data_IF_217531121469
#
_entry.id   IF_217531121469
#
_cell.length_a   1.000
_cell.length_b   1.000
_cell.length_c   1.000
_cell.angle_alpha   90.00
_cell.angle_beta   90.00
_cell.angle_gamma   90.00
#
_symmetry.space_group_name_H-M   'P 1'
#
loop_
_entity.id
_entity.type
_entity.pdbx_description
1 polymer ?
#
# COMPACT_ATOMS: atom_id res chain seq x y z
N UNK A 1 18.03 -45.52 -42.91
CA UNK A 1 18.16 -45.32 -41.11
C UNK A 1 18.04 -43.74 -40.82
N UNK A 2 17.40 -44.00 -39.65
CA UNK A 2 17.39 -42.32 -39.23
C UNK A 2 18.54 -41.99 -38.05
N UNK A 3 18.18 -40.77 -37.73
CA UNK A 3 18.45 -40.13 -36.59
C UNK A 3 18.22 -39.02 -36.34
N UNK A 4 16.65 -39.22 -35.22
CA UNK A 4 16.38 -37.71 -34.47
C UNK A 4 17.30 -37.43 -33.47
N UNK A 5 17.58 -36.02 -33.69
CA UNK A 5 18.18 -35.63 -32.29
C UNK A 5 16.93 -34.09 -31.91
N UNK A 6 17.15 -34.71 -30.55
CA UNK A 6 16.05 -33.67 -29.90
C UNK A 6 17.17 -33.42 -28.77
N UNK A 7 17.46 -32.12 -28.76
CA UNK A 7 18.28 -31.20 -27.74
C UNK A 7 17.63 -30.35 -27.00
N UNK A 8 16.80 -30.66 -26.61
CA UNK A 8 16.77 -30.03 -25.07
C UNK A 8 16.59 -28.59 -24.61
N UNK A 9 15.57 -28.18 -23.65
CA UNK A 9 15.36 -26.73 -23.02
C UNK A 9 16.69 -26.04 -22.50
N UNK A 10 16.39 -25.21 -22.59
CA UNK A 10 17.55 -24.00 -22.22
C UNK A 10 16.72 -23.61 -20.75
N UNK A 11 17.06 -24.36 -19.43
CA UNK A 11 17.35 -24.24 -18.19
C UNK A 11 16.30 -22.70 -17.94
N UNK A 12 15.46 -22.43 -17.53
CA UNK A 12 14.72 -21.18 -16.79
C UNK A 12 16.31 -20.89 -15.51
N UNK A 13 17.10 -19.82 -15.84
CA UNK A 13 17.91 -19.51 -14.96
C UNK A 13 16.16 -18.79 -13.94
N UNK A 14 16.37 -19.53 -12.76
CA UNK A 14 16.05 -19.12 -11.11
C UNK A 14 16.56 -17.41 -11.15
N UNK A 15 16.59 -16.64 -11.39
CA UNK A 15 17.35 -15.68 -10.70
C UNK A 15 16.44 -15.82 -9.11
N UNK A 16 17.35 -15.69 -8.15
CA UNK A 16 17.01 -15.89 -6.84
C UNK A 16 16.40 -14.68 -6.00
N UNK A 17 15.68 -14.72 -5.48
CA UNK A 17 15.20 -13.47 -5.09
C UNK A 17 15.97 -12.33 -4.45
N UNK A 18 16.39 -11.17 -4.22
CA UNK A 18 16.90 -10.71 -3.28
C UNK A 18 16.88 -10.69 -2.36
N UNK A 19 17.52 -11.78 -1.00
CA UNK A 19 17.19 -10.93 0.76
C UNK A 19 17.02 -10.02 1.10
N UNK A 20 16.33 -9.30 0.95
CA UNK A 20 15.61 -7.83 1.59
C UNK A 20 15.92 -8.13 2.76
N UNK A 21 17.18 -7.52 3.43
CA UNK A 21 17.21 -7.02 4.78
C UNK A 21 16.64 -6.94 5.62
N UNK A 22 15.90 -7.98 6.77
CA UNK A 22 15.64 -7.58 7.98
C UNK A 22 16.01 -6.35 8.78
N UNK A 23 15.24 -5.19 7.93
CA UNK A 23 14.93 -3.78 9.33
C UNK A 23 13.85 -4.55 10.16
N UNK A 24 13.69 -4.21 11.27
CA UNK A 24 12.61 -4.73 11.72
C UNK A 24 11.81 -3.83 11.85
N UNK A 25 10.82 -3.61 10.44
CA UNK A 25 9.05 -3.13 10.14
C UNK A 25 8.56 -4.18 11.24
N UNK A 26 7.65 -3.94 12.08
CA UNK A 26 6.97 -4.56 12.63
C UNK A 26 6.02 -5.54 11.42
N UNK A 27 5.45 -6.54 11.87
CA UNK A 27 4.86 -7.20 10.54
C UNK A 27 3.96 -6.66 10.42
N UNK A 28 4.07 -6.11 9.46
CA UNK A 28 2.63 -5.40 8.27
C UNK A 28 1.80 -6.42 7.77
N UNK A 29 0.69 -6.55 8.15
CA UNK A 29 -0.50 -7.42 7.73
C UNK A 29 -0.74 -6.59 6.00
N UNK A 30 -0.85 -7.22 4.80
CA UNK A 30 -1.23 -7.06 3.44
C UNK A 30 -2.52 -7.11 3.82
N UNK A 31 -3.60 -6.06 3.74
CA UNK A 31 -5.07 -5.50 3.20
C UNK A 31 -5.48 -5.28 1.75
N UNK A 32 -6.42 -6.16 1.30
CA UNK A 32 -6.94 -5.34 -0.13
C UNK A 32 -8.28 -4.55 0.39
N UNK A 33 -8.33 -3.74 -0.51
CA UNK A 33 -9.69 -2.63 -0.60
C UNK A 33 -10.24 -2.54 -1.94
N UNK A 34 -11.28 -2.20 -1.78
CA UNK A 34 -12.13 -1.33 -3.07
C UNK A 34 -12.05 0.16 -2.85
N UNK A 35 -11.60 0.67 -3.82
CA UNK A 35 -11.42 2.27 -4.04
C UNK A 35 -12.21 2.80 -5.45
N UNK A 36 -12.53 3.76 -5.02
CA UNK A 36 -13.27 4.33 -6.22
C UNK A 36 -12.41 5.35 -7.25
N UNK A 37 -12.12 5.05 -8.03
CA UNK A 37 -11.54 6.04 -8.82
C UNK A 37 -11.07 7.55 -7.84
N UNK A 38 -11.76 8.36 -7.84
CA UNK A 38 -11.66 9.60 -7.15
C UNK A 38 -10.81 8.93 -6.09
N UNK A 39 -11.30 8.23 -5.24
CA UNK A 39 -10.59 8.30 -3.85
C UNK A 39 -9.00 7.75 -3.98
N UNK A 40 -8.46 7.03 -5.25
CA UNK A 40 -7.31 6.50 -5.90
C UNK A 40 -6.46 7.90 -5.77
N UNK A 41 -7.34 8.65 -6.89
CA UNK A 41 -7.02 10.25 -7.42
C UNK A 41 -6.26 11.05 -6.25
N UNK A 42 -7.14 11.00 -5.68
CA UNK A 42 -7.28 12.20 -4.20
C UNK A 42 -5.76 11.42 -3.63
N UNK A 43 -5.72 10.25 -3.22
CA UNK A 43 -4.59 9.34 -2.48
C UNK A 43 -3.25 9.84 -2.98
N UNK A 44 -3.04 9.64 -4.59
CA UNK A 44 -2.09 9.99 -5.24
C UNK A 44 -1.80 11.48 -5.52
N UNK A 45 -2.58 12.43 -5.25
CA UNK A 45 -2.54 13.82 -4.89
C UNK A 45 -1.90 14.07 -3.63
N UNK A 46 -2.67 13.87 -2.29
CA UNK A 46 -2.00 13.77 -1.13
C UNK A 46 -1.00 13.06 -0.99
N UNK A 47 -0.38 12.26 -1.39
CA UNK A 47 1.05 11.36 -1.40
C UNK A 47 2.07 12.21 -2.02
N UNK A 48 1.46 12.55 -3.59
CA UNK A 48 2.88 13.76 -4.08
C UNK A 48 2.62 15.22 -2.87
N UNK A 49 1.81 15.91 -2.51
CA UNK A 49 1.81 16.91 -1.69
C UNK A 49 2.70 16.77 -0.35
N UNK A 50 2.05 15.31 0.11
CA UNK A 50 3.37 15.21 1.68
C UNK A 50 4.35 15.12 0.81
N UNK A 51 5.04 14.02 0.14
CA UNK A 51 6.18 14.59 -0.13
C UNK A 51 7.00 15.69 -0.63
N UNK A 52 6.49 16.84 -1.30
CA UNK A 52 6.85 17.94 -1.35
C UNK A 52 6.92 18.54 0.13
N UNK A 53 6.31 18.50 1.26
CA UNK A 53 6.35 19.27 2.36
C UNK A 53 7.57 18.87 2.70
N UNK A 54 7.52 17.27 3.01
CA UNK A 54 9.17 16.31 4.05
C UNK A 54 9.84 16.59 3.33
N UNK A 55 10.39 17.59 2.13
CA UNK A 55 11.82 17.82 1.72
C UNK A 55 12.32 16.60 1.60
N UNK A 56 13.91 16.50 1.10
CA UNK A 56 14.68 15.37 0.67
C UNK A 56 15.02 14.28 1.62
N UNK A 57 14.51 14.42 3.52
CA UNK A 57 15.26 13.72 3.98
C UNK A 57 13.92 12.83 4.49
N UNK A 58 12.79 13.64 4.65
CA UNK A 58 11.17 12.93 4.68
C UNK A 58 10.77 12.11 3.61
N UNK A 59 10.96 12.40 2.92
CA UNK A 59 10.20 11.57 1.54
C UNK A 59 10.12 10.32 1.00
N UNK A 60 11.47 9.26 1.57
CA UNK A 60 11.28 8.05 1.70
C UNK A 60 10.01 7.25 2.62
N UNK A 61 9.81 8.37 3.92
CA UNK A 61 9.33 7.57 4.81
C UNK A 61 7.84 7.68 4.43
N UNK A 62 7.08 8.50 3.44
CA UNK A 62 6.07 8.53 3.13
C UNK A 62 5.39 8.24 1.68
N UNK A 63 5.05 6.98 1.63
CA UNK A 63 4.06 5.53 1.42
C UNK A 63 3.00 5.93 1.50
N UNK A 64 2.09 5.36 0.05
CA UNK A 64 0.76 5.34 0.26
C UNK A 64 -0.17 4.32 1.33
N UNK A 65 0.95 3.54 1.56
CA UNK A 65 0.15 2.80 2.85
C UNK A 65 0.30 3.01 4.37
N UNK A 66 1.75 4.15 4.60
CA UNK A 66 1.48 4.91 5.05
C UNK A 66 0.37 6.07 5.94
N UNK A 67 0.36 6.76 4.41
CA UNK A 67 -0.97 7.39 4.25
C UNK A 67 -2.26 6.82 5.16
N UNK A 68 -2.64 5.74 4.07
CA UNK A 68 -3.63 5.44 4.42
C UNK A 68 -3.88 4.53 5.78
N UNK A 69 -2.70 4.22 6.22
CA UNK A 69 -2.70 3.58 7.45
C UNK A 69 -3.11 4.51 8.74
N UNK A 70 -2.48 5.84 8.47
CA UNK A 70 -2.62 7.21 9.18
C UNK A 70 -4.04 7.57 9.35
N UNK A 71 -4.78 7.65 8.01
CA UNK A 71 -6.27 8.03 7.76
C UNK A 71 -7.09 7.20 8.24
N UNK A 72 -7.30 5.80 8.63
CA UNK A 72 -7.56 4.91 9.22
C UNK A 72 -7.84 4.85 10.79
N UNK A 73 -6.59 5.25 10.89
CA UNK A 73 -6.09 5.25 12.65
C UNK A 73 -6.78 6.56 12.99
N UNK A 74 -6.87 7.74 12.05
CA UNK A 74 -7.49 8.99 12.83
C UNK A 74 -8.82 8.92 12.53
N UNK A 75 -9.40 8.36 11.52
CA UNK A 75 -10.95 8.39 11.34
C UNK A 75 -11.40 7.24 12.98
N UNK A 76 -11.02 6.83 12.81
CA UNK A 76 -11.56 5.69 14.03
C UNK A 76 -11.07 6.36 15.30
N UNK A 77 -9.75 6.69 15.73
CA UNK A 77 -9.95 7.89 16.52
C UNK A 77 -10.60 8.91 16.77
N UNK A 78 -11.35 9.53 16.09
CA UNK A 78 -12.17 10.32 15.74
C UNK A 78 -13.72 9.63 15.98
N UNK A 79 -13.86 8.19 15.42
CA UNK A 79 -15.25 8.25 15.43
C UNK A 79 -15.41 7.42 17.11
N UNK A 80 -14.28 6.88 17.79
CA UNK A 80 -14.65 6.71 18.96
C UNK A 80 -14.42 7.62 20.24
N UNK A 81 -14.15 8.87 19.64
CA UNK A 81 -13.91 10.30 20.79
C UNK A 81 -15.38 11.12 20.37
N UNK A 82 -16.10 11.00 19.31
CA UNK A 82 -17.47 11.54 18.87
C UNK A 82 -19.01 10.77 18.84
N UNK A 83 -18.22 9.64 18.42
CA UNK A 83 -19.84 8.50 17.85
C UNK A 83 -20.04 9.18 16.53
N UNK A 84 -21.58 9.33 17.25
CA UNK A 84 -22.67 9.75 16.10
C UNK A 84 -21.74 11.00 15.37
N UNK A 85 -21.26 11.80 15.72
CA UNK A 85 -21.07 12.98 15.21
C UNK A 85 -19.95 13.15 14.92
N UNK A 86 -18.78 11.97 14.35
CA UNK A 86 -17.69 11.69 13.50
C UNK A 86 -18.26 11.59 12.07
N UNK A 87 -17.08 11.82 11.28
CA UNK A 87 -17.51 11.94 10.07
C UNK A 87 -17.72 10.47 9.38
N UNK A 88 -17.05 9.60 9.89
CA UNK A 88 -17.74 7.77 9.58
C UNK A 88 -18.91 7.87 9.52
N UNK A 89 -19.47 8.14 10.68
CA UNK A 89 -21.05 7.58 11.54
C UNK A 89 -21.54 8.89 10.56
N UNK A 90 -21.21 9.62 10.13
CA UNK A 90 -22.07 10.64 9.36
C UNK A 90 -22.30 10.43 7.62
N UNK A 91 -21.04 9.79 7.36
CA UNK A 91 -20.92 9.34 6.00
C UNK A 91 -21.87 7.93 5.24
N UNK A 92 -21.75 6.73 6.51
CA UNK A 92 -21.66 5.60 6.51
C UNK A 92 -23.27 4.79 7.53
N UNK A 93 -23.38 5.93 8.16
CA UNK A 93 -24.73 5.45 9.22
C UNK A 93 -26.31 5.82 8.16
N UNK A 94 -27.07 4.73 7.97
CA UNK A 94 -28.18 4.87 7.06
C UNK A 94 -29.26 5.90 7.87
N UNK A 95 -29.28 6.58 7.34
CA UNK A 95 -30.70 7.66 7.47
C UNK A 95 -31.91 6.60 8.26
#
# INVERSE_FOLDING_TARGET
MPVKQQASRPARQRTGKPVSKESSEEERLKATYYLSPAALDALEEAWLQLRRMAGSEGRGRISKSAIVEAAILQAVQELESKEERSQLATRLKPK
#
